data_IF_866650326601
#
_entry.id   IF_866650326601
#
_cell.length_a   1.000
_cell.length_b   1.000
_cell.length_c   1.000
_cell.angle_alpha   90.00
_cell.angle_beta   90.00
_cell.angle_gamma   90.00
#
_symmetry.space_group_name_H-M   'P 1'
#
loop_
_entity.id
_entity.type
_entity.pdbx_description
1 polymer ?
#
# COMPACT_ATOMS: atom_id res chain seq x y z
N UNK A 1 0.73 -6.18 16.76
CA UNK A 1 0.20 -5.13 15.30
C UNK A 1 1.44 -4.52 15.12
N UNK A 2 1.05 -3.13 16.03
CA UNK A 2 1.72 -2.20 15.69
C UNK A 2 3.59 -2.42 15.80
N UNK A 3 3.79 -3.02 16.40
CA UNK A 3 5.44 -3.67 16.89
C UNK A 3 6.32 -3.94 15.79
N UNK A 4 5.40 -4.75 15.24
CA UNK A 4 5.88 -5.54 13.28
C UNK A 4 5.80 -4.68 12.47
N UNK A 5 4.60 -3.82 12.54
CA UNK A 5 4.18 -3.19 11.59
C UNK A 5 5.20 -2.75 10.26
N UNK A 6 6.45 -2.65 10.46
CA UNK A 6 7.77 -2.69 9.28
C UNK A 6 7.63 -3.69 8.73
N UNK A 7 7.48 -5.07 9.81
CA UNK A 7 7.55 -6.39 9.13
C UNK A 7 6.61 -6.91 8.05
N UNK A 8 5.23 -6.52 8.23
CA UNK A 8 4.30 -6.39 7.61
C UNK A 8 3.90 -5.59 6.27
N UNK A 9 4.50 -4.37 6.36
CA UNK A 9 4.31 -3.73 5.21
C UNK A 9 5.25 -4.30 4.39
N UNK A 10 6.51 -4.77 4.83
CA UNK A 10 7.63 -5.17 3.47
C UNK A 10 7.18 -6.28 2.94
N UNK A 11 5.96 -6.87 3.63
CA UNK A 11 5.84 -8.30 3.62
C UNK A 11 4.93 -8.68 2.07
N UNK A 12 3.76 -7.22 2.22
CA UNK A 12 2.91 -7.04 1.04
C UNK A 12 3.79 -6.39 -0.27
N UNK A 13 4.74 -6.23 0.05
CA UNK A 13 5.28 -5.74 -1.43
C UNK A 13 6.24 -6.59 -1.96
N UNK A 14 6.59 -7.66 -0.93
CA UNK A 14 7.07 -8.92 -1.43
C UNK A 14 6.36 -9.79 -2.24
N UNK A 15 4.87 -9.83 -1.45
CA UNK A 15 4.14 -10.34 -2.06
C UNK A 15 3.73 -10.12 -3.51
N UNK A 16 3.60 -8.60 -3.81
CA UNK A 16 3.32 -7.83 -5.46
C UNK A 16 4.55 -8.55 -5.83
N UNK A 17 6.16 -8.37 -5.85
CA UNK A 17 6.53 -8.91 -6.41
C UNK A 17 6.68 -10.22 -7.04
N UNK A 18 6.45 -10.92 -6.30
CA UNK A 18 5.95 -12.56 -6.56
C UNK A 18 5.11 -12.57 -7.49
N UNK A 19 4.05 -11.59 -7.23
CA UNK A 19 2.54 -12.07 -8.46
C UNK A 19 3.32 -11.16 -9.59
N UNK A 20 3.41 -10.32 -9.23
CA UNK A 20 4.19 -9.07 -10.73
C UNK A 20 5.37 -8.35 -10.33
N UNK A 21 6.21 -9.92 -10.78
CA UNK A 21 7.63 -9.39 -10.94
C UNK A 21 8.02 -8.16 -11.35
N UNK A 22 7.56 -7.43 -12.77
CA UNK A 22 7.82 -6.51 -13.28
C UNK A 22 7.43 -5.23 -12.88
N UNK A 23 6.59 -5.45 -11.42
CA UNK A 23 6.37 -3.83 -10.77
C UNK A 23 7.63 -3.92 -9.81
N UNK A 24 8.34 -4.50 -9.15
CA UNK A 24 9.73 -4.32 -8.66
C UNK A 24 10.49 -2.97 -9.83
N UNK A 25 10.02 -2.80 -10.64
CA UNK A 25 11.61 -2.40 -12.36
C UNK A 25 10.15 -0.45 -12.10
N UNK A 26 9.25 -0.69 -11.24
CA UNK A 26 8.46 0.78 -11.07
C UNK A 26 9.38 1.43 -10.45
N UNK A 27 10.18 0.85 -8.92
CA UNK A 27 10.84 1.86 -7.99
C UNK A 27 11.86 1.86 -8.93
N UNK A 28 12.15 3.14 -9.29
CA UNK A 28 13.88 3.28 -9.63
C UNK A 28 15.15 2.78 -8.32
N UNK A 29 14.71 3.25 -7.21
CA UNK A 29 15.68 3.17 -6.35
C UNK A 29 15.98 1.28 -6.28
N UNK A 30 15.41 0.69 -6.91
CA UNK A 30 15.33 -0.71 -7.21
C UNK A 30 16.38 -0.88 -8.40
N UNK A 31 16.19 -0.70 -8.99
CA UNK A 31 16.64 -0.91 -10.66
C UNK A 31 18.56 -1.07 -10.41
N UNK A 32 18.97 -0.70 -9.83
CA UNK A 32 20.31 -0.28 -9.64
C UNK A 32 21.20 -0.82 -8.69
N UNK A 33 20.12 -1.30 -7.15
CA UNK A 33 19.95 -1.92 -5.81
C UNK A 33 20.78 -3.17 -6.34
N UNK A 34 21.96 -3.37 -5.56
CA UNK A 34 22.36 -4.72 -4.72
C UNK A 34 22.26 -5.60 -3.72
N UNK A 35 21.26 -4.77 -3.13
CA UNK A 35 20.20 -5.19 -1.70
C UNK A 35 19.52 -6.24 -2.06
N UNK A 36 19.19 -7.08 -1.03
CA UNK A 36 18.09 -7.90 -1.35
C UNK A 36 16.93 -6.90 -0.98
N UNK A 37 15.40 -7.87 -1.65
CA UNK A 37 14.34 -6.50 -1.70
C UNK A 37 14.00 -6.38 -0.13
N UNK A 38 13.95 -7.59 0.54
CA UNK A 38 13.54 -7.38 2.49
C UNK A 38 14.81 -6.65 3.03
N UNK A 39 16.04 -6.13 2.50
CA UNK A 39 16.86 -5.44 2.99
C UNK A 39 17.17 -3.99 2.19
N UNK A 40 16.02 -3.54 1.61
CA UNK A 40 16.13 -1.81 1.03
C UNK A 40 15.27 -1.51 1.85
N UNK A 41 16.12 -0.47 2.61
CA UNK A 41 15.35 0.59 3.48
C UNK A 41 14.43 1.63 2.57
N UNK A 42 14.57 1.57 1.78
CA UNK A 42 13.77 2.66 0.86
C UNK A 42 12.45 1.96 0.26
N UNK A 43 12.48 0.71 -0.08
CA UNK A 43 11.16 -0.01 -0.02
C UNK A 43 10.16 -0.43 1.69
N UNK A 44 11.20 -0.38 2.37
CA UNK A 44 10.20 -0.50 3.99
C UNK A 44 10.00 0.70 4.08
N UNK A 45 10.76 1.51 3.79
CA UNK A 45 9.67 3.06 3.82
C UNK A 45 8.78 3.29 3.50
N UNK A 46 8.14 3.08 1.83
CA UNK A 46 7.23 3.19 0.51
C UNK A 46 6.41 1.97 1.18
N UNK A 47 6.86 1.27 1.81
CA UNK A 47 5.61 0.01 2.26
C UNK A 47 5.18 0.59 3.75
N UNK A 48 6.08 1.24 4.44
CA UNK A 48 5.34 1.95 5.73
C UNK A 48 4.54 2.78 5.40
N UNK A 49 4.64 3.87 4.11
CA UNK A 49 4.07 4.65 3.96
C UNK A 49 2.33 4.55 3.39
N UNK A 50 2.08 3.25 2.94
CA UNK A 50 1.28 2.72 2.07
C UNK A 50 0.73 1.98 2.83
N UNK A 51 0.99 1.51 4.19
CA UNK A 51 0.35 0.98 5.48
C UNK A 51 -0.55 1.49 6.17
N UNK A 52 0.29 2.93 6.46
CA UNK A 52 -0.46 3.61 7.74
C UNK A 52 -1.48 4.61 6.68
N UNK A 53 -0.97 5.06 5.51
CA UNK A 53 -1.96 5.92 4.84
C UNK A 53 -3.50 5.03 4.73
N UNK A 54 -3.67 3.70 4.29
CA UNK A 54 -4.36 2.35 4.49
C UNK A 54 -5.16 2.64 5.91
N UNK A 55 -4.40 2.51 6.95
CA UNK A 55 -5.03 3.13 8.33
C UNK A 55 -5.64 4.15 8.55
N UNK A 56 -5.13 5.46 8.19
CA UNK A 56 -5.48 6.95 8.68
C UNK A 56 -6.70 6.84 6.99
N UNK A 57 -6.58 6.28 6.01
CA UNK A 57 -8.01 6.26 5.55
C UNK A 57 -8.83 5.64 6.04
N UNK A 58 -9.03 4.18 6.67
CA UNK A 58 -9.75 4.19 7.41
C UNK A 58 -10.73 4.83 8.43
N UNK A 59 -9.66 5.21 9.79
CA UNK A 59 -10.13 6.37 10.14
C UNK A 59 -10.74 7.72 9.84
N UNK A 60 -10.37 8.16 8.96
CA UNK A 60 -11.02 9.02 8.23
C UNK A 60 -12.60 9.23 7.29
N UNK A 61 -12.42 7.62 6.73
CA UNK A 61 -13.78 7.21 6.08
C UNK A 61 -15.10 7.24 7.27
N UNK A 62 -14.55 6.54 8.41
CA UNK A 62 -15.06 6.61 9.55
C UNK A 62 -15.90 7.85 10.25
N UNK A 63 -15.09 8.73 10.46
CA UNK A 63 -15.11 10.09 10.72
C UNK A 63 -15.63 11.05 10.01
N UNK A 64 -15.41 11.21 8.58
CA UNK A 64 -15.50 11.92 7.61
C UNK A 64 -16.36 12.34 6.36
N UNK A 65 -16.55 10.19 6.42
CA UNK A 65 -16.14 10.12 4.88
C UNK A 65 -15.95 10.38 3.64
N UNK A 66 -15.06 10.89 3.72
CA UNK A 66 -13.96 11.14 2.84
C UNK A 66 -12.04 10.72 3.27
N UNK A 67 -11.42 10.26 2.61
CA UNK A 67 -9.83 10.34 2.34
C UNK A 67 -9.02 11.42 2.01
N UNK A 68 -8.40 11.74 3.00
CA UNK A 68 -7.41 12.77 2.49
C UNK A 68 -5.99 11.57 3.10
N UNK A 69 -4.77 12.20 2.39
CA UNK A 69 -3.38 11.99 2.49
C UNK A 69 -2.80 12.75 3.67
N UNK A 70 -3.16 13.67 4.46
CA UNK A 70 -2.26 14.10 5.42
C UNK A 70 -1.69 15.74 5.15
N UNK A 71 -1.37 15.88 6.08
CA UNK A 71 -0.54 17.09 6.06
C UNK A 71 0.86 17.58 4.61
N UNK A 72 1.74 15.90 4.91
CA UNK A 72 2.78 15.84 4.37
C UNK A 72 2.97 15.53 2.88
N UNK A 73 2.01 14.99 2.43
CA UNK A 73 1.59 15.22 1.07
C UNK A 73 0.76 15.65 0.34
N UNK A 74 0.70 15.08 -0.76
CA UNK A 74 -0.92 15.79 -1.22
C UNK A 74 -1.24 14.64 -2.28
N UNK A 75 -2.66 14.32 -2.75
CA UNK A 75 -3.26 13.15 -3.27
C UNK A 75 -2.34 13.67 -4.71
N UNK A 76 -2.57 14.91 -5.41
CA UNK A 76 -1.51 15.44 -6.71
C UNK A 76 -0.31 14.86 -6.58
N UNK A 77 0.36 15.12 -6.20
CA UNK A 77 1.69 14.89 -5.58
C UNK A 77 2.03 13.01 -6.03
N UNK A 78 0.84 12.62 -5.33
CA UNK A 78 1.11 10.67 -4.98
C UNK A 78 0.73 10.70 -6.34
N UNK A 79 -0.36 11.17 -7.26
CA UNK A 79 -0.83 10.38 -8.54
C UNK A 79 0.17 10.87 -9.50
N UNK A 80 1.04 12.34 -9.32
CA UNK A 80 2.18 12.41 -10.30
C UNK A 80 3.11 11.64 -9.92
N UNK A 81 3.52 10.98 -9.26
CA UNK A 81 4.59 9.83 -8.78
C UNK A 81 4.19 8.46 -9.30
N UNK A 82 3.10 8.06 -9.02
CA UNK A 82 2.50 6.93 -9.51
C UNK A 82 2.36 6.69 -10.99
N UNK A 83 1.87 8.19 -11.56
CA UNK A 83 1.62 8.51 -13.10
C UNK A 83 2.73 8.10 -13.80
N UNK A 84 4.06 8.84 -13.04
CA UNK A 84 5.33 9.14 -13.72
C UNK A 84 6.11 7.48 -13.28
N UNK A 85 5.75 6.75 -12.61
CA UNK A 85 6.13 5.46 -12.79
C UNK A 85 5.78 4.40 -13.33
N UNK A 86 4.24 4.48 -14.25
CA UNK A 86 3.63 3.43 -15.21
C UNK A 86 2.54 3.12 -14.10
N UNK A 87 2.47 3.06 -12.85
CA UNK A 87 1.73 2.65 -12.36
C UNK A 87 -0.27 2.63 -12.77
N UNK A 88 -0.36 1.03 -13.06
CA UNK A 88 -1.66 0.59 -13.94
C UNK A 88 -2.42 0.28 -12.59
N UNK A 89 -4.23 0.07 -13.11
CA UNK A 89 -5.32 -0.77 -12.11
C UNK A 89 -4.77 -1.89 -11.74
N UNK A 90 -3.88 -3.01 -12.19
CA UNK A 90 -3.55 -4.15 -12.03
C UNK A 90 -2.64 -4.00 -11.01
N UNK A 91 -1.73 -3.12 -10.89
CA UNK A 91 -0.88 -2.96 -10.06
C UNK A 91 -1.62 -2.65 -8.45
N UNK A 92 -2.80 -1.93 -8.07
CA UNK A 92 -3.29 -1.28 -7.30
C UNK A 92 -4.45 -2.83 -7.42
N UNK A 93 -4.62 -2.91 -8.35
CA UNK A 93 -5.68 -4.81 -7.88
C UNK A 93 -4.92 -5.84 -6.72
N UNK A 94 -3.39 -5.65 -7.53
CA UNK A 94 -2.75 -7.05 -6.79
C UNK A 94 -2.14 -6.36 -5.50
N UNK A 95 -1.70 -5.36 -5.37
CA UNK A 95 -1.59 -4.64 -3.77
C UNK A 95 -2.54 -4.71 -3.12
N UNK A 96 -3.68 -4.60 -3.49
CA UNK A 96 -5.08 -5.05 -2.64
C UNK A 96 -4.95 -6.09 -2.04
N UNK A 97 -4.72 -7.07 -3.12
CA UNK A 97 -4.73 -8.41 -2.36
C UNK A 97 -3.79 -8.91 -1.81
N UNK A 98 -2.75 -8.66 -1.69
CA UNK A 98 -1.27 -8.70 -1.17
C UNK A 98 -1.58 -8.06 0.30
N UNK A 99 -1.84 -7.13 0.20
CA UNK A 99 -2.04 -6.32 1.50
C UNK A 99 -3.15 -7.04 2.31
N UNK A 100 -3.85 -7.71 1.78
CA UNK A 100 -5.64 -8.20 2.38
C UNK A 100 -4.97 -10.05 3.03
N UNK A 101 -4.37 -10.35 2.35
CA UNK A 101 -4.00 -11.74 2.39
C UNK A 101 -2.67 -11.44 3.53
N UNK A 102 -1.74 -10.47 3.79
CA UNK A 102 -0.95 -9.90 4.36
C UNK A 102 -1.32 -9.73 5.64
N UNK A 103 -2.56 -9.28 6.26
CA UNK A 103 -3.64 -9.06 7.21
C UNK A 103 -3.50 -10.07 7.92
N UNK A 104 -4.41 -10.98 6.83
CA UNK A 104 -4.94 -12.56 7.40
C UNK A 104 -3.98 -13.41 8.27
N UNK A 105 -3.26 -13.43 7.33
CA UNK A 105 -1.64 -14.10 7.89
C UNK A 105 -1.23 -13.04 9.04
N UNK A 106 -0.82 -11.89 9.40
CA UNK A 106 -0.84 -11.46 10.36
C UNK A 106 -1.83 -11.34 11.70
N UNK A 107 -3.17 -11.23 11.72
CA UNK A 107 -3.87 -11.52 12.46
C UNK A 107 -5.19 -12.95 12.74
N UNK A 108 -5.22 -13.85 12.51
CA UNK A 108 -5.41 -15.01 11.67
C UNK A 108 -6.66 -15.25 12.79
N UNK A 109 -6.80 -14.75 13.94
CA UNK A 109 -7.70 -15.10 14.71
C UNK A 109 -8.58 -13.68 15.26
N UNK A 110 -8.33 -12.61 14.18
CA UNK A 110 -9.28 -11.71 13.89
C UNK A 110 -9.77 -11.58 13.16
N UNK A 111 -9.65 -12.10 11.81
CA UNK A 111 -9.63 -12.16 10.31
C UNK A 111 -11.21 -12.68 10.49
N UNK A 112 -12.05 -11.64 10.13
CA UNK A 112 -13.39 -11.81 9.20
C UNK A 112 -13.71 -11.10 8.07
N UNK A 113 -14.47 -11.34 7.57
CA UNK A 113 -15.34 -11.07 6.04
C UNK A 113 -15.83 -8.78 6.35
N UNK A 114 -16.12 -8.78 7.61
CA UNK A 114 -16.15 -7.49 8.23
C UNK A 114 -14.73 -7.00 8.11
N UNK A 115 -13.82 -7.36 8.55
CA UNK A 115 -12.53 -6.61 8.91
C UNK A 115 -11.48 -6.78 7.21
N UNK A 116 -11.61 -7.81 6.37
CA UNK A 116 -11.27 -7.56 5.22
C UNK A 116 -12.17 -6.63 4.14
N UNK A 117 -13.08 -6.31 4.47
CA UNK A 117 -14.09 -5.38 4.08
C UNK A 117 -13.79 -3.85 4.01
N UNK A 118 -13.72 -3.73 5.70
CA UNK A 118 -13.06 -2.65 6.25
C UNK A 118 -11.60 -2.26 5.71
N UNK A 119 -11.18 -2.92 5.54
CA UNK A 119 -9.78 -2.69 4.64
C UNK A 119 -9.42 -2.63 3.13
N UNK A 120 -11.03 -3.34 2.58
CA UNK A 120 -10.95 -2.99 1.19
C UNK A 120 -11.34 -1.36 0.95
N UNK A 121 -12.36 -1.57 1.69
CA UNK A 121 -13.12 -0.37 1.56
C UNK A 121 -11.85 1.01 1.15
N UNK A 122 -11.21 0.91 2.66
CA UNK A 122 -10.40 1.73 3.08
C UNK A 122 -9.33 2.32 1.73
N UNK A 123 -8.71 0.93 1.63
CA UNK A 123 -7.82 1.03 0.22
C UNK A 123 -8.29 1.06 -0.74
N UNK A 124 -9.31 0.85 -1.32
CA UNK A 124 -10.43 1.65 -2.28
C UNK A 124 -10.56 2.97 -2.73
N UNK A 125 -11.15 3.37 -1.57
CA UNK A 125 -11.34 4.69 -1.56
C UNK A 125 -9.92 5.59 -1.46
N UNK A 126 -9.05 5.36 -1.20
CA UNK A 126 -7.78 5.80 -0.78
C UNK A 126 -7.12 5.68 -2.42
N UNK A 127 -7.29 4.61 -3.29
CA UNK A 127 -6.92 4.82 -4.94
C UNK A 127 -7.57 5.38 -5.26
N UNK A 128 -8.85 5.56 -5.07
CA UNK A 128 -9.86 6.43 -5.91
C UNK A 128 -9.14 7.56 -6.02
N UNK A 129 -9.02 8.47 -4.65
CA UNK A 129 -8.23 9.59 -4.44
C UNK A 129 -7.19 9.84 -5.23
N UNK A 130 -6.48 8.86 -5.35
CA UNK A 130 -5.14 9.15 -6.31
C UNK A 130 -5.45 9.32 -7.94
N UNK A 131 -6.47 7.92 -8.42
CA UNK A 131 -6.87 8.07 -9.48
C UNK A 131 -7.58 9.16 -10.57
N UNK A 132 -8.03 9.86 -9.38
CA UNK A 132 -9.05 11.17 -9.63
C UNK A 132 -7.97 12.03 -10.04
N UNK A 133 -7.05 12.05 -9.58
CA UNK A 133 -5.70 13.22 -9.90
C UNK A 133 -4.43 12.66 -10.52
N UNK A 134 -4.45 11.75 -11.07
CA UNK A 134 -3.23 11.18 -11.87
C UNK A 134 -3.56 11.59 -13.98
#
# INVERSE_FOLDING_TARGET
MKDDAPTFALKFFLRLFEIIPSAAKRFSFLRDSSLPLEKNPKLKAHAMGVFVMTCEAATQLRKTGKVDVGANTSVKHLASVHFKAGIADVHFEVLKFALLETIKDAVPYLWSEDLKEAWSESYDHLVLAIKNEM
#
